data_IF_800742060149
#
_entry.id   IF_800742060149
#
_cell.length_a   1.000
_cell.length_b   1.000
_cell.length_c   1.000
_cell.angle_alpha   90.00
_cell.angle_beta   90.00
_cell.angle_gamma   90.00
#
_symmetry.space_group_name_H-M   'P 1'
#
loop_
_entity.id
_entity.type
_entity.pdbx_description
1 polymer ?
#
# COMPACT_ATOMS: atom_id res chain seq x y z
N UNK A 1 -20.04 -28.60 -5.05
CA UNK A 1 -19.56 -27.54 -4.37
C UNK A 1 -18.67 -27.65 -3.12
N UNK A 2 -17.38 -26.98 -3.04
CA UNK A 2 -16.69 -26.99 -1.70
C UNK A 2 -17.28 -26.93 0.09
N UNK A 3 -17.07 -27.46 0.65
CA UNK A 3 -17.69 -26.95 2.12
C UNK A 3 -16.93 -25.84 2.67
N UNK A 4 -17.27 -25.03 3.17
CA UNK A 4 -16.50 -24.04 4.20
C UNK A 4 -15.33 -24.09 4.39
N UNK A 5 -14.68 -25.54 5.10
CA UNK A 5 -13.64 -25.95 5.65
C UNK A 5 -12.61 -26.19 4.39
N UNK A 6 -12.96 -26.94 3.47
CA UNK A 6 -11.90 -26.95 2.48
C UNK A 6 -11.92 -25.98 1.68
N UNK A 7 -12.67 -24.71 1.21
CA UNK A 7 -12.35 -23.48 0.51
C UNK A 7 -11.45 -22.84 1.77
N UNK A 8 -11.54 -22.75 3.14
CA UNK A 8 -10.94 -22.36 4.05
C UNK A 8 -8.88 -22.88 4.03
N UNK A 9 -9.28 -24.19 4.31
CA UNK A 9 -7.93 -24.61 3.78
C UNK A 9 -6.89 -24.05 2.26
N UNK A 10 -7.77 -24.54 1.47
CA UNK A 10 -7.42 -24.02 -0.05
C UNK A 10 -7.08 -22.01 0.04
N UNK A 11 -7.58 -21.58 0.80
CA UNK A 11 -7.26 -20.54 0.73
C UNK A 11 -6.23 -20.10 1.46
N UNK A 12 -5.67 -20.66 2.60
CA UNK A 12 -4.53 -21.03 3.36
C UNK A 12 -3.54 -21.64 3.26
N UNK A 13 -3.57 -22.22 1.99
CA UNK A 13 -2.23 -22.93 1.23
C UNK A 13 -2.00 -22.20 0.24
N UNK A 14 -2.55 -21.33 -0.53
CA UNK A 14 -1.89 -20.16 -1.35
C UNK A 14 -1.50 -19.09 -0.45
N UNK A 15 -2.08 -18.70 0.60
CA UNK A 15 -1.92 -17.61 1.45
C UNK A 15 -0.49 -17.61 1.62
N UNK A 16 -0.56 -19.00 2.70
CA UNK A 16 0.76 -19.71 2.82
C UNK A 16 2.03 -19.59 2.21
N UNK A 17 2.08 -19.97 0.97
CA UNK A 17 3.04 -19.51 -0.02
C UNK A 17 2.92 -18.20 -0.42
N UNK A 18 2.47 -17.70 -0.81
CA UNK A 18 2.96 -16.12 -0.71
C UNK A 18 3.48 -15.59 0.98
N UNK A 19 3.12 -15.98 2.12
CA UNK A 19 4.00 -15.59 3.04
C UNK A 19 5.06 -15.64 2.86
N UNK A 20 5.65 -16.72 2.57
CA UNK A 20 6.45 -18.00 2.30
C UNK A 20 8.00 -16.66 1.39
N UNK A 21 6.69 -16.83 0.73
CA UNK A 21 7.63 -15.40 -0.86
C UNK A 21 8.25 -14.56 -0.04
N UNK A 22 7.26 -13.54 0.69
CA UNK A 22 7.21 -12.44 1.23
C UNK A 22 8.53 -12.91 1.91
N UNK A 23 8.77 -13.46 2.97
CA UNK A 23 9.19 -13.91 4.28
C UNK A 23 10.78 -14.28 3.56
N UNK A 24 10.98 -14.53 2.58
CA UNK A 24 12.22 -14.69 1.91
C UNK A 24 12.78 -13.82 1.21
N UNK A 25 12.04 -13.09 0.74
CA UNK A 25 12.45 -11.57 0.04
C UNK A 25 12.91 -10.45 0.99
N UNK A 26 12.30 -10.98 2.10
CA UNK A 26 12.65 -9.98 3.13
C UNK A 26 14.21 -10.07 4.21
N UNK A 27 14.40 -11.74 3.67
CA UNK A 27 15.36 -12.22 4.69
C UNK A 27 16.47 -12.45 3.60
N UNK A 28 16.63 -12.50 2.42
CA UNK A 28 17.69 -12.42 1.24
C UNK A 28 18.06 -11.31 0.64
N UNK A 29 17.23 -10.40 0.81
CA UNK A 29 17.18 -9.38 0.00
C UNK A 29 18.32 -8.40 0.53
N UNK A 30 18.55 -8.22 1.31
CA UNK A 30 19.36 -7.40 2.39
C UNK A 30 20.83 -7.78 2.20
N UNK A 31 21.23 -8.76 2.11
CA UNK A 31 22.67 -9.73 1.59
C UNK A 31 22.84 -10.16 0.01
N UNK A 32 22.29 -9.96 -0.65
CA UNK A 32 21.69 -9.53 -1.94
C UNK A 32 22.21 -10.99 -2.19
N UNK A 33 21.14 -12.43 -1.91
CA UNK A 33 20.96 -13.75 -1.90
C UNK A 33 20.22 -13.35 -2.99
N UNK A 34 19.83 -12.94 -4.39
CA UNK A 34 18.90 -13.31 -5.47
C UNK A 34 18.80 -14.76 -5.79
N UNK A 35 19.81 -15.16 -6.01
CA UNK A 35 19.90 -16.68 -6.53
C UNK A 35 18.43 -17.55 -5.15
N UNK A 36 18.34 -17.11 -4.01
CA UNK A 36 17.58 -17.60 -3.02
C UNK A 36 16.18 -17.47 -3.53
N UNK A 37 16.33 -16.14 -3.88
CA UNK A 37 14.83 -15.62 -4.31
C UNK A 37 14.45 -16.15 -4.97
N UNK A 38 14.81 -16.15 -6.31
CA UNK A 38 14.48 -16.97 -7.78
C UNK A 38 13.76 -18.07 -7.45
N UNK A 39 14.98 -18.86 -6.65
CA UNK A 39 14.59 -20.32 -6.56
C UNK A 39 13.05 -20.44 -5.93
N UNK A 40 12.64 -19.46 -4.62
CA UNK A 40 11.11 -19.76 -3.97
C UNK A 40 10.20 -18.72 -4.53
N UNK A 41 10.79 -18.00 -5.89
CA UNK A 41 9.43 -17.85 -6.66
C UNK A 41 9.22 -18.52 -7.63
N UNK A 42 9.92 -19.18 -8.26
CA UNK A 42 9.49 -20.69 -8.99
C UNK A 42 8.74 -21.88 -8.03
N UNK A 43 9.59 -21.87 -6.70
CA UNK A 43 8.80 -22.41 -6.17
C UNK A 43 7.41 -22.14 -5.33
N UNK A 44 7.03 -20.86 -5.52
CA UNK A 44 5.98 -20.89 -4.83
C UNK A 44 4.81 -20.62 -6.43
N UNK A 45 5.45 -20.31 -7.20
CA UNK A 45 4.64 -20.19 -8.75
C UNK A 45 4.22 -21.66 -9.04
N UNK A 46 5.27 -22.85 -8.79
CA UNK A 46 4.84 -24.31 -8.75
C UNK A 46 3.67 -24.95 -8.25
N UNK A 47 4.19 -24.13 -6.63
CA UNK A 47 2.26 -24.44 -5.66
C UNK A 47 1.36 -24.03 -6.10
N UNK A 48 1.18 -22.54 -6.46
CA UNK A 48 -0.24 -22.04 -7.02
C UNK A 48 -0.73 -22.48 -8.18
N UNK A 49 0.27 -22.68 -9.45
CA UNK A 49 -0.29 -23.47 -10.34
C UNK A 49 -0.88 -25.06 -10.02
N UNK A 50 0.10 -25.81 -9.28
CA UNK A 50 -0.63 -27.06 -8.88
C UNK A 50 -2.05 -26.91 -7.87
N UNK A 51 -1.90 -25.89 -7.39
CA UNK A 51 -3.52 -25.52 -6.39
C UNK A 51 -4.19 -25.18 -7.23
N UNK A 52 -4.24 -24.28 -8.32
CA UNK A 52 -5.11 -24.30 -9.48
C UNK A 52 -5.23 -25.41 -10.51
N UNK A 53 -4.58 -26.19 -11.15
CA UNK A 53 -4.55 -27.33 -11.50
C UNK A 53 -5.29 -28.35 -11.10
N UNK A 54 -5.31 -28.42 -9.25
CA UNK A 54 -6.15 -29.23 -8.38
C UNK A 54 -7.91 -28.46 -8.29
N UNK A 55 -7.80 -26.90 -8.29
CA UNK A 55 -9.57 -26.54 -8.29
C UNK A 55 -9.86 -26.99 -9.77
N UNK A 56 -9.03 -26.78 -10.31
CA UNK A 56 -9.90 -27.33 -12.23
C UNK A 56 -10.28 -28.63 -12.17
N UNK A 57 -9.57 -29.44 -11.74
CA UNK A 57 -9.89 -31.02 -11.64
C UNK A 57 -11.64 -31.33 -10.77
N UNK A 58 -11.34 -30.47 -9.64
CA UNK A 58 -12.76 -30.39 -9.40
C UNK A 58 -14.04 -29.27 -9.99
N UNK A 59 -13.88 -29.06 -10.92
CA UNK A 59 -14.72 -28.28 -11.39
C UNK A 59 -14.87 -26.93 -10.81
N UNK A 60 -13.70 -26.21 -10.53
CA UNK A 60 -13.88 -24.87 -10.21
C UNK A 60 -12.98 -24.12 -10.74
N UNK A 61 -13.69 -23.78 -12.14
CA UNK A 61 -12.37 -23.58 -13.42
C UNK A 61 -12.47 -22.26 -13.07
N UNK A 62 -13.53 -20.93 -12.09
CA UNK A 62 -12.91 -19.73 -12.16
C UNK A 62 -12.13 -19.33 -11.08
N UNK A 63 -12.11 -20.29 -10.10
CA UNK A 63 -10.84 -19.74 -8.76
C UNK A 63 -9.77 -20.41 -9.59
N UNK A 64 -9.72 -21.72 -10.32
CA UNK A 64 -8.41 -22.16 -10.72
C UNK A 64 -7.85 -20.64 -12.07
N UNK A 65 -8.83 -20.50 -12.98
CA UNK A 65 -8.44 -19.43 -13.68
C UNK A 65 -8.36 -18.02 -13.46
N UNK A 66 -8.79 -17.49 -12.07
CA UNK A 66 -8.66 -16.64 -11.23
C UNK A 66 -6.90 -16.68 -10.54
N UNK A 67 -6.62 -17.89 -10.31
CA UNK A 67 -5.06 -17.83 -9.67
C UNK A 67 -3.99 -18.01 -11.06
N UNK A 68 -4.11 -18.29 -12.09
CA UNK A 68 -3.69 -19.07 -13.12
C UNK A 68 -3.08 -16.96 -13.78
N UNK A 69 -4.49 -16.31 -14.06
CA UNK A 69 -4.79 -14.97 -14.23
C UNK A 69 -3.70 -14.34 -13.53
N UNK A 70 -3.68 -14.07 -11.89
CA UNK A 70 -2.97 -13.10 -11.11
C UNK A 70 -1.94 -13.51 -10.62
N UNK A 71 -1.20 -14.76 -10.95
CA UNK A 71 -0.32 -15.55 -10.34
C UNK A 71 1.27 -13.96 -11.05
N UNK A 72 1.10 -14.10 -11.82
CA UNK A 72 2.26 -12.70 -12.26
C UNK A 72 2.11 -11.86 -11.69
N UNK A 73 1.17 -11.71 -11.18
CA UNK A 73 0.75 -10.36 -10.51
C UNK A 73 1.25 -10.44 -8.70
N UNK A 74 1.06 -11.51 -8.49
CA UNK A 74 1.48 -12.28 -7.16
C UNK A 74 3.10 -12.14 -6.88
N UNK A 75 3.49 -12.82 -7.78
CA UNK A 75 5.28 -12.78 -7.47
C UNK A 75 6.07 -11.21 -8.02
N UNK A 76 5.03 -10.61 -8.49
CA UNK A 76 5.90 -9.36 -9.34
C UNK A 76 6.62 -8.69 -8.12
N UNK A 77 6.23 -8.58 -6.66
CA UNK A 77 7.29 -7.74 -5.78
C UNK A 77 8.40 -8.58 -5.20
N UNK A 78 9.09 -10.13 -5.63
CA UNK A 78 9.67 -10.47 -5.21
C UNK A 78 10.48 -10.60 -6.79
N UNK A 79 9.87 -10.70 -7.66
CA UNK A 79 10.57 -10.05 -9.06
C UNK A 79 11.56 -8.94 -9.60
N UNK A 80 10.50 -7.99 -8.84
CA UNK A 80 11.76 -6.56 -8.47
C UNK A 80 12.47 -6.66 -7.09
N UNK A 81 12.49 -7.06 -6.54
CA UNK A 81 13.44 -7.54 -5.53
C UNK A 81 14.33 -7.57 -5.85
N UNK A 82 14.24 -8.58 -6.90
CA UNK A 82 15.68 -9.52 -7.54
C UNK A 82 16.36 -8.32 -8.77
N UNK A 83 15.96 -7.45 -9.30
CA UNK A 83 15.76 -6.25 -10.19
C UNK A 83 16.49 -4.83 -9.22
N UNK A 84 16.51 -5.41 -7.74
CA UNK A 84 16.98 -4.33 -7.10
C UNK A 84 16.11 -3.37 -6.63
N UNK A 85 14.53 -3.39 -7.35
CA UNK A 85 13.45 -2.64 -6.61
C UNK A 85 12.47 -2.56 -5.38
N UNK A 86 12.35 -2.00 -4.27
CA UNK A 86 11.18 -2.14 -3.60
C UNK A 86 10.17 -1.86 -3.79
N UNK A 87 9.06 -3.05 -4.01
CA UNK A 87 7.99 -3.00 -4.34
C UNK A 87 6.67 -3.71 -3.24
N UNK A 88 5.92 -3.21 -2.77
CA UNK A 88 5.32 -3.47 -1.55
C UNK A 88 4.50 -5.09 -2.34
N UNK A 89 4.44 -5.89 -0.85
CA UNK A 89 3.84 -7.29 -1.56
C UNK A 89 2.06 -6.94 -1.37
N UNK A 90 1.69 -5.99 -0.96
CA UNK A 90 0.68 -5.59 -0.96
C UNK A 90 -0.53 -4.57 -1.35
N UNK A 91 -1.59 -4.46 -2.00
CA UNK A 91 -2.12 -3.17 -2.14
C UNK A 91 -2.92 -2.32 -1.01
N UNK A 92 -2.43 -2.47 0.22
CA UNK A 92 -2.70 -2.24 1.60
C UNK A 92 -2.43 -0.88 1.71
N UNK A 93 -1.40 -0.88 1.18
CA UNK A 93 -0.98 0.95 1.56
C UNK A 93 -1.16 1.57 0.24
N UNK A 94 -1.93 1.69 -0.48
CA UNK A 94 -2.57 2.13 -1.89
C UNK A 94 -3.94 2.29 -1.48
N UNK A 95 -4.32 0.89 -1.07
CA UNK A 95 -6.03 1.25 -0.90
C UNK A 95 -6.05 2.08 0.38
N UNK A 96 -5.28 2.17 1.21
CA UNK A 96 -5.45 3.34 2.33
C UNK A 96 -5.40 5.08 1.60
N UNK A 97 -4.40 4.51 1.07
CA UNK A 97 -3.91 6.17 0.57
C UNK A 97 -5.62 6.37 -0.60
N UNK A 98 -5.93 5.63 -1.26
CA UNK A 98 -7.14 5.94 -1.92
C UNK A 98 -8.46 6.01 -0.89
N UNK A 99 -8.75 5.74 -0.01
CA UNK A 99 -9.63 5.40 1.04
C UNK A 99 -9.31 7.23 1.87
N UNK A 100 -7.96 7.51 1.91
CA UNK A 100 -8.27 8.97 2.59
C UNK A 100 -8.70 9.93 1.39
N UNK A 101 -7.72 9.75 -0.11
CA UNK A 101 -8.44 10.62 -0.95
C UNK A 101 -9.89 10.61 -0.69
N UNK A 102 -10.96 9.15 -1.37
CA UNK A 102 -12.22 9.55 -1.59
C UNK A 102 -13.18 10.13 0.31
N UNK A 103 -12.23 9.89 1.19
CA UNK A 103 -12.50 10.76 2.58
C UNK A 103 -12.93 11.80 2.27
N UNK A 104 -11.24 12.49 1.53
CA UNK A 104 -11.60 14.32 1.53
C UNK A 104 -12.67 14.73 0.13
N UNK A 105 -12.61 13.83 -0.47
CA UNK A 105 -13.27 13.98 -1.52
C UNK A 105 -14.84 14.42 -1.20
N UNK A 106 -14.73 13.39 -0.16
CA UNK A 106 -16.55 13.04 0.21
C UNK A 106 -16.86 14.48 1.52
N UNK A 107 -15.99 14.85 2.16
CA UNK A 107 -15.81 15.17 3.05
C UNK A 107 -15.66 16.89 3.22
N UNK A 108 -14.77 17.10 2.54
CA UNK A 108 -14.06 18.86 2.52
C UNK A 108 -14.78 19.10 0.77
N UNK A 109 -15.02 20.46 1.22
CA UNK A 109 -15.81 21.12 0.19
C UNK A 109 -14.86 21.52 -0.52
N UNK A 110 -14.08 20.74 -1.42
CA UNK A 110 -12.89 21.17 -2.37
C UNK A 110 -13.48 21.52 -3.89
N UNK A 111 -12.85 22.38 -4.30
CA UNK A 111 -13.28 22.75 -5.60
C UNK A 111 -12.90 21.04 -6.53
N UNK A 112 -13.34 20.79 -6.97
CA UNK A 112 -13.48 19.42 -8.06
C UNK A 112 -13.06 19.11 -9.39
N UNK A 113 -12.15 20.77 -9.53
CA UNK A 113 -11.47 20.61 -10.65
C UNK A 113 -10.20 19.45 -10.68
N UNK A 114 -10.07 19.29 -11.73
CA UNK A 114 -8.97 18.00 -12.18
C UNK A 114 -7.82 18.56 -11.54
N UNK A 115 -7.18 19.66 -11.72
CA UNK A 115 -6.13 20.46 -11.03
C UNK A 115 -5.98 20.58 -9.56
N UNK A 116 -7.23 20.23 -8.55
CA UNK A 116 -7.33 20.45 -7.49
C UNK A 116 -7.19 18.59 -7.13
N UNK A 117 -7.86 17.84 -7.62
CA UNK A 117 -7.80 16.44 -7.56
C UNK A 117 -6.37 15.83 -7.86
N UNK A 118 -5.60 16.34 -8.65
CA UNK A 118 -4.26 15.91 -8.93
C UNK A 118 -3.47 16.15 -8.06
N UNK A 119 -3.57 17.67 -7.91
CA UNK A 119 -2.71 18.03 -7.03
C UNK A 119 -2.70 17.17 -5.32
N UNK A 120 -3.77 16.83 -4.94
CA UNK A 120 -3.98 16.20 -3.31
C UNK A 120 -3.74 14.67 -4.11
N UNK A 121 -3.96 14.23 -5.06
CA UNK A 121 -3.24 12.75 -5.50
C UNK A 121 -1.43 12.72 -5.25
N UNK A 122 -0.83 13.99 -5.78
CA UNK A 122 0.32 14.06 -5.73
C UNK A 122 1.14 14.32 -4.05
N UNK A 123 0.37 15.20 -3.71
CA UNK A 123 0.95 15.39 -2.58
C UNK A 123 0.95 14.31 -1.46
N UNK A 124 -0.17 12.74 -1.68
CA UNK A 124 -0.41 11.63 -1.21
C UNK A 124 0.63 10.71 -1.43
N UNK A 125 0.71 10.73 -2.67
CA UNK A 125 1.89 10.06 -4.01
C UNK A 125 3.04 10.19 -2.86
N UNK A 126 3.74 11.97 -3.09
CA UNK A 126 4.91 11.67 -2.72
C UNK A 126 5.21 11.50 -0.63
N UNK A 127 4.05 11.78 0.02
CA UNK A 127 3.87 11.78 1.07
C UNK A 127 4.24 9.97 1.45
N UNK A 128 3.99 9.21 0.64
CA UNK A 128 4.29 7.63 0.82
C UNK A 128 5.22 7.41 -0.11
N UNK A 129 6.02 7.55 -0.90
CA UNK A 129 7.15 7.25 -1.69
C UNK A 129 8.56 7.42 -0.97
N UNK A 130 8.18 9.12 -0.64
CA UNK A 130 9.30 9.98 0.16
C UNK A 130 8.77 10.95 1.09
N UNK A 131 8.45 10.20 2.37
CA UNK A 131 8.40 10.68 3.40
C UNK A 131 9.23 11.98 4.56
N UNK A 132 10.42 12.11 3.72
CA UNK A 132 11.40 12.97 4.40
C UNK A 132 11.35 14.65 3.28
N UNK A 133 11.01 13.94 1.53
CA UNK A 133 10.96 14.82 0.93
C UNK A 133 9.41 15.66 1.47
N UNK A 134 8.48 15.15 1.17
CA UNK A 134 6.91 15.96 1.38
C UNK A 134 7.12 16.37 3.05
N UNK A 135 8.10 16.14 3.92
CA UNK A 135 8.37 16.72 5.16
C UNK A 135 8.76 17.68 4.86
N UNK A 136 10.29 17.73 4.13
CA UNK A 136 10.78 18.95 3.92
C UNK A 136 9.94 20.32 2.85
N UNK A 137 9.02 19.57 2.10
CA UNK A 137 8.20 20.58 1.31
C UNK A 137 7.30 20.75 2.23
N UNK A 138 6.77 20.13 2.95
CA UNK A 138 5.89 21.08 4.20
C UNK A 138 6.39 21.86 5.05
N UNK A 139 8.09 21.79 5.02
CA UNK A 139 8.30 22.49 6.71
C UNK A 139 8.50 24.13 5.72
N UNK A 140 9.38 23.81 4.21
CA UNK A 140 9.65 24.65 3.38
C UNK A 140 8.22 25.58 3.22
N UNK A 141 6.83 24.58 2.88
CA UNK A 141 5.19 25.65 2.31
C UNK A 141 4.90 26.24 3.89
N UNK A 142 5.10 25.35 4.69
CA UNK A 142 4.07 25.99 6.33
C UNK A 142 5.59 27.26 6.70
N UNK A 143 6.12 27.76 6.38
CA UNK A 143 7.39 28.53 6.61
C UNK A 143 7.46 28.48 8.43
N UNK A 144 7.92 27.50 8.51
CA UNK A 144 7.93 27.32 9.97
C UNK A 144 8.88 27.91 10.94
N UNK A 145 9.62 28.52 9.60
CA UNK A 145 10.45 30.01 9.93
C UNK A 145 10.26 31.26 10.53
N UNK A 146 8.82 31.52 10.14
CA UNK A 146 7.82 33.01 10.39
C UNK A 146 7.16 32.66 11.92
N UNK A 147 7.14 31.79 12.49
CA UNK A 147 6.57 31.42 13.91
C UNK A 147 7.46 31.36 15.01
N UNK A 148 8.35 31.89 14.90
CA UNK A 148 9.26 32.95 16.12
C UNK A 148 8.59 34.42 16.40
N UNK A 149 7.97 34.86 15.73
CA UNK A 149 7.34 36.29 15.75
C UNK A 149 6.17 36.49 15.15
N UNK A 150 5.44 36.20 16.05
CA UNK A 150 4.00 37.14 16.59
C UNK A 150 3.65 36.88 17.93
N UNK A 151 3.90 36.96 18.76
CA UNK A 151 3.23 36.96 19.86
C UNK A 151 2.28 38.30 19.96
N UNK A 152 0.79 38.31 19.56
CA UNK A 152 0.36 39.34 20.13
C UNK A 152 -0.85 39.32 21.58
N UNK A 153 0.08 39.73 22.36
CA UNK A 153 -0.34 40.10 23.65
C UNK A 153 -1.41 40.56 23.73
N UNK A 154 -2.73 40.20 23.54
CA UNK A 154 -4.37 40.89 23.56
C UNK A 154 -4.58 41.31 25.31
N UNK A 155 -3.96 42.95 25.39
CA UNK A 155 -4.81 43.30 26.55
C UNK A 155 -6.73 44.08 26.26
N UNK A 156 -7.50 43.15 26.94
CA UNK A 156 -8.55 43.75 27.38
C UNK A 156 -8.67 44.72 28.17
N UNK A 157 -9.10 45.68 27.73
CA UNK A 157 -9.36 47.32 29.13
C UNK A 157 -10.79 46.94 29.01
N UNK A 158 -11.58 46.59 30.23
CA UNK A 158 -13.10 46.62 29.91
C UNK A 158 -13.38 47.71 30.72
N UNK A 159 -13.73 48.95 30.15
CA UNK A 159 -14.36 49.70 30.17
C UNK A 159 -15.87 49.78 31.32
N UNK A 160 -15.79 49.25 32.13
CA UNK A 160 -17.26 49.21 33.01
C UNK A 160 -17.80 50.36 33.60
N UNK A 161 -19.25 50.67 32.60
CA UNK A 161 -20.04 51.93 32.84
C UNK A 161 -20.36 51.29 34.58
N UNK A 162 -20.03 52.74 35.08
CA UNK A 162 -21.11 52.75 36.57
C UNK A 162 -22.13 52.82 36.69
N UNK A 163 -22.98 52.05 37.63
CA UNK A 163 -24.34 52.12 38.02
C UNK A 163 -24.73 52.74 38.62
#
# INVERSE_FOLDING_TARGET
MFSLDRRNEIVSEVIDEVFHLKNSVAKHRPDEEFAAIRERIARTTERIEKTAWQLDQYGSEKAAGYLRRWLPSIVTFAEQAVEGFEVPWTSNPVERLMGEVSKRCKNQWMRWTTEGLEAILQLRLVKYADPEHYQSFLDELLQRSTKTAMSCDLSIESTRGKL
#
